data_IF_104523734216
#
_entry.id   IF_104523734216
#
_cell.length_a   1.000
_cell.length_b   1.000
_cell.length_c   1.000
_cell.angle_alpha   90.00
_cell.angle_beta   90.00
_cell.angle_gamma   90.00
#
_symmetry.space_group_name_H-M   'P 1'
#
loop_
_entity.id
_entity.type
_entity.pdbx_description
1 polymer ?
#
# COMPACT_ATOMS: atom_id res chain seq x y z
N UNK A 1 49.49 -9.24 17.15
CA UNK A 1 47.89 -8.79 18.14
C UNK A 1 47.18 -8.52 17.23
N UNK A 2 45.99 -9.58 16.28
CA UNK A 2 44.93 -9.32 15.54
C UNK A 2 43.87 -10.08 16.25
N UNK A 3 42.95 -9.55 16.83
CA UNK A 3 41.80 -9.98 17.35
C UNK A 3 40.67 -9.40 16.19
N UNK A 4 40.17 -10.15 15.10
CA UNK A 4 38.94 -9.97 14.12
C UNK A 4 37.97 -9.33 14.57
N UNK A 5 38.09 -8.41 13.49
CA UNK A 5 36.60 -7.62 13.38
C UNK A 5 35.37 -8.16 12.92
N UNK A 6 36.00 -9.62 12.50
CA UNK A 6 33.98 -10.08 11.93
C UNK A 6 34.14 -11.29 13.17
N UNK A 7 33.94 -10.48 14.33
CA UNK A 7 33.30 -11.49 15.09
C UNK A 7 32.02 -10.75 15.86
N UNK A 8 32.15 -9.51 15.57
CA UNK A 8 31.27 -8.50 16.33
C UNK A 8 29.81 -7.99 14.96
N UNK A 9 30.22 -8.31 13.33
CA UNK A 9 29.55 -7.96 12.65
C UNK A 9 28.53 -9.02 12.58
N UNK A 10 29.47 -10.19 12.77
CA UNK A 10 27.98 -11.63 12.98
C UNK A 10 27.08 -11.63 14.04
N UNK A 11 27.26 -11.19 15.53
CA UNK A 11 26.87 -11.16 16.38
C UNK A 11 25.47 -10.51 16.13
N UNK A 12 24.96 -9.30 15.33
CA UNK A 12 23.94 -8.64 15.03
C UNK A 12 23.00 -9.51 13.91
N UNK A 13 23.44 -10.42 13.18
CA UNK A 13 22.48 -10.84 11.91
C UNK A 13 21.72 -12.09 12.21
N UNK A 14 21.41 -12.20 13.51
CA UNK A 14 20.80 -13.35 14.19
C UNK A 14 20.02 -12.81 15.36
N UNK A 15 19.13 -12.58 15.16
CA UNK A 15 17.85 -12.13 15.84
C UNK A 15 16.72 -11.37 15.24
N UNK A 16 15.76 -11.78 13.90
CA UNK A 16 14.48 -11.64 13.84
C UNK A 16 14.08 -12.02 15.45
N UNK A 17 13.57 -11.28 15.80
CA UNK A 17 12.85 -12.00 17.34
C UNK A 17 11.84 -12.75 16.91
N UNK A 18 11.87 -13.94 18.22
CA UNK A 18 10.85 -15.35 17.47
C UNK A 18 9.28 -14.51 17.64
N UNK A 19 8.86 -13.02 18.17
CA UNK A 19 7.85 -12.13 17.98
C UNK A 19 7.18 -12.02 16.76
N UNK A 20 8.43 -11.47 15.40
CA UNK A 20 7.86 -11.04 14.71
C UNK A 20 7.91 -12.32 13.02
N UNK A 21 8.70 -13.63 13.65
CA UNK A 21 8.27 -14.71 13.24
C UNK A 21 7.06 -15.04 13.53
N UNK A 22 6.54 -15.02 14.51
CA UNK A 22 5.17 -14.93 15.08
C UNK A 22 3.96 -14.72 14.81
N UNK A 23 4.37 -13.65 14.50
CA UNK A 23 3.47 -11.87 13.58
C UNK A 23 3.01 -12.57 12.25
N UNK A 24 4.65 -13.13 11.26
CA UNK A 24 4.30 -13.82 10.17
C UNK A 24 3.44 -15.07 9.71
N UNK A 25 3.91 -15.75 10.71
CA UNK A 25 2.45 -16.95 10.85
C UNK A 25 1.40 -17.26 11.22
N UNK A 26 0.91 -16.28 12.26
CA UNK A 26 -0.43 -16.05 12.14
C UNK A 26 -0.94 -14.42 10.80
N UNK A 27 -0.16 -13.93 10.56
CA UNK A 27 -0.45 -13.40 9.18
C UNK A 27 -0.97 -14.53 8.09
N UNK A 28 -0.21 -15.47 8.24
CA UNK A 28 0.05 -17.09 6.99
C UNK A 28 -1.38 -17.21 7.23
N UNK A 29 -1.58 -17.41 8.73
CA UNK A 29 -3.07 -18.16 9.14
C UNK A 29 -4.07 -17.31 8.88
N UNK A 30 -4.38 -16.07 8.91
CA UNK A 30 -5.42 -14.94 8.20
C UNK A 30 -5.51 -15.10 6.76
N UNK A 31 -4.45 -16.41 5.79
CA UNK A 31 -5.13 -16.47 4.84
C UNK A 31 -5.58 -17.85 4.01
N UNK A 32 -5.94 -18.47 5.45
CA UNK A 32 -6.46 -19.87 5.27
C UNK A 32 -7.77 -20.02 4.97
N UNK A 33 -8.45 -20.61 4.67
CA UNK A 33 -10.00 -21.09 4.90
C UNK A 33 -10.16 -21.54 6.43
N UNK A 34 -11.42 -21.40 6.64
CA UNK A 34 -11.69 -21.98 8.20
C UNK A 34 -11.80 -23.44 8.29
N UNK A 35 -10.99 -23.99 8.94
CA UNK A 35 -11.21 -25.55 9.21
C UNK A 35 -9.76 -26.62 8.97
N UNK A 36 -8.51 -25.51 7.88
CA UNK A 36 -7.67 -25.95 7.53
C UNK A 36 -6.33 -25.85 8.65
N UNK A 37 -6.07 -26.87 9.92
CA UNK A 37 -4.73 -27.20 10.66
C UNK A 37 -4.15 -27.81 10.34
N UNK A 38 -2.49 -27.27 9.70
CA UNK A 38 -1.20 -27.53 9.46
C UNK A 38 -0.59 -29.02 10.54
N UNK A 39 -1.12 -29.90 10.53
CA UNK A 39 -0.34 -30.92 12.00
C UNK A 39 1.08 -30.77 11.50
N UNK A 40 1.71 -30.03 13.37
CA UNK A 40 2.48 -29.66 13.33
C UNK A 40 3.27 -30.88 14.52
N UNK A 41 4.02 -31.47 14.61
CA UNK A 41 4.36 -32.24 15.95
C UNK A 41 4.63 -31.64 17.07
N UNK A 42 3.54 -32.53 17.89
CA UNK A 42 3.46 -31.82 19.33
C UNK A 42 5.44 -32.27 20.50
N UNK A 43 5.99 -31.21 20.21
CA UNK A 43 6.87 -31.08 21.31
C UNK A 43 6.38 -30.22 22.25
N UNK A 44 6.92 -30.69 24.22
CA UNK A 44 6.08 -31.12 24.56
C UNK A 44 6.25 -29.05 25.16
N UNK A 45 5.28 -28.71 25.23
CA UNK A 45 5.01 -27.39 26.20
C UNK A 45 5.15 -27.54 27.53
N UNK A 46 6.22 -26.78 27.96
CA UNK A 46 5.88 -26.55 29.42
C UNK A 46 4.95 -25.86 29.68
N UNK A 47 3.77 -25.95 30.67
CA UNK A 47 2.86 -25.29 31.27
C UNK A 47 3.30 -23.97 31.84
N UNK A 48 2.64 -22.50 30.85
CA UNK A 48 2.74 -21.56 30.99
C UNK A 48 1.33 -21.33 31.82
N UNK A 49 0.85 -20.49 32.99
CA UNK A 49 -0.25 -20.09 34.21
C UNK A 49 -0.95 -19.59 33.10
N UNK A 50 -2.27 -19.24 33.34
CA UNK A 50 -3.22 -18.88 32.66
C UNK A 50 -3.20 -17.40 32.51
N UNK A 51 -3.37 -16.91 31.23
CA UNK A 51 -4.24 -15.43 31.05
C UNK A 51 -4.23 -14.15 32.01
N UNK A 52 -3.49 -13.85 31.81
CA UNK A 52 -3.73 -11.53 31.85
C UNK A 52 -4.61 -11.68 31.02
N UNK A 53 -6.09 -10.82 31.71
CA UNK A 53 -7.31 -10.69 31.33
C UNK A 53 -7.71 -9.98 30.20
N UNK A 54 -7.99 -10.81 29.26
CA UNK A 54 -8.85 -10.39 28.24
C UNK A 54 -9.77 -9.39 28.39
N UNK A 55 -10.27 -8.48 29.21
CA UNK A 55 -11.02 -7.59 29.15
C UNK A 55 -10.39 -6.55 29.07
N UNK A 56 -9.13 -6.68 29.46
CA UNK A 56 -7.99 -5.41 29.72
C UNK A 56 -7.57 -5.08 27.75
N UNK A 57 -7.35 -5.91 27.07
CA UNK A 57 -7.61 -5.84 25.62
C UNK A 57 -8.39 -5.72 25.19
N UNK A 58 -9.70 -5.82 25.70
CA UNK A 58 -10.66 -5.30 24.67
C UNK A 58 -10.72 -4.18 25.37
N UNK A 59 -10.29 -3.44 26.31
CA UNK A 59 -10.60 -2.23 27.33
C UNK A 59 -9.79 -0.95 26.33
N UNK A 60 -8.16 -1.77 26.06
CA UNK A 60 -7.26 -0.78 24.84
C UNK A 60 -7.57 -0.91 23.67
N UNK A 61 -8.47 -1.84 22.79
CA UNK A 61 -8.73 -1.56 21.79
C UNK A 61 -10.49 -0.65 21.27
N UNK A 62 -11.10 -0.62 22.30
CA UNK A 62 -11.70 0.42 22.53
C UNK A 62 -11.42 1.91 22.40
N UNK A 63 -10.44 2.11 23.71
CA UNK A 63 -9.78 3.11 23.77
C UNK A 63 -8.83 3.78 22.48
N UNK A 64 -8.54 2.60 21.42
CA UNK A 64 -7.87 3.18 20.70
C UNK A 64 -8.84 3.94 19.49
N UNK A 65 -9.83 2.73 18.98
CA UNK A 65 -10.95 3.67 18.64
C UNK A 65 -11.58 4.86 18.64
N UNK A 66 -11.13 4.94 20.27
CA UNK A 66 -12.16 6.33 21.11
C UNK A 66 -11.03 7.33 20.52
N UNK A 67 -9.87 6.75 20.48
CA UNK A 67 -8.70 7.91 20.06
C UNK A 67 -8.24 8.30 18.82
N UNK A 68 -8.58 7.54 18.05
CA UNK A 68 -9.09 8.07 16.36
C UNK A 68 -9.95 8.43 16.34
N UNK A 69 -11.22 8.56 17.02
CA UNK A 69 -11.89 9.41 17.32
C UNK A 69 -12.06 10.97 17.90
N UNK A 70 -10.80 10.89 18.40
CA UNK A 70 -10.19 12.28 19.21
C UNK A 70 -9.23 12.62 17.95
N UNK A 71 -8.90 11.97 16.78
CA UNK A 71 -8.84 12.83 15.35
C UNK A 71 -9.56 13.66 15.09
N UNK A 72 -10.75 13.91 16.01
CA UNK A 72 -11.80 15.14 14.98
C UNK A 72 -10.97 16.48 15.79
N UNK A 73 -9.87 16.24 15.93
CA UNK A 73 -8.89 17.91 15.52
C UNK A 73 -8.33 18.26 14.35
N UNK A 74 -8.81 17.31 13.47
CA UNK A 74 -8.75 17.73 11.95
C UNK A 74 -9.75 18.60 11.77
N UNK A 75 -9.70 19.98 11.19
CA UNK A 75 -10.53 20.96 10.60
C UNK A 75 -11.55 20.12 9.52
N UNK A 76 -10.61 19.48 9.04
CA UNK A 76 -11.86 18.65 7.43
C UNK A 76 -12.81 18.10 7.87
N UNK A 77 -13.85 17.17 6.62
CA UNK A 77 -14.62 16.22 6.92
C UNK A 77 -13.88 14.80 6.75
N UNK A 78 -14.34 14.20 7.94
CA UNK A 78 -14.73 12.69 8.07
C UNK A 78 -15.59 11.86 7.70
N UNK A 79 -16.13 11.47 6.63
CA UNK A 79 -17.40 10.89 6.10
C UNK A 79 -17.43 9.04 5.89
N UNK A 80 -18.17 8.58 6.98
CA UNK A 80 -18.39 7.09 6.27
C UNK A 80 -19.12 7.27 5.30
N UNK A 81 -19.53 6.41 4.28
CA UNK A 81 -20.34 6.08 3.74
C UNK A 81 -20.49 4.44 2.82
N UNK A 82 -21.61 4.04 2.14
CA UNK A 82 -21.63 3.00 1.29
C UNK A 82 -21.58 3.02 -0.06
N UNK A 83 -20.79 2.35 -1.05
CA UNK A 83 -20.76 2.49 -2.10
C UNK A 83 -21.39 1.47 -3.16
N UNK A 84 -22.07 0.81 -4.10
CA UNK A 84 -22.78 -0.32 -4.48
C UNK A 84 -22.69 -0.31 -5.71
N UNK A 85 -22.08 -0.67 -6.02
CA UNK A 85 -21.71 -1.44 -7.46
C UNK A 85 -22.83 -2.64 -7.97
N UNK A 86 -23.64 -1.92 -8.77
CA UNK A 86 -24.98 -2.36 -9.31
C UNK A 86 -24.75 -3.86 -9.94
N UNK A 87 -25.21 -4.77 -9.56
CA UNK A 87 -25.14 -6.14 -10.59
C UNK A 87 -25.85 -6.10 -12.04
N UNK A 88 -26.15 -7.23 -12.65
CA UNK A 88 -26.61 -6.81 -14.19
C UNK A 88 -28.52 -7.94 -13.69
N UNK A 89 -28.42 -8.22 -12.57
CA UNK A 89 -29.36 -8.92 -12.34
C UNK A 89 -29.51 -10.82 -12.63
N UNK A 90 -28.74 -10.98 -13.80
CA UNK A 90 -28.80 -12.02 -14.12
C UNK A 90 -27.73 -13.13 -14.18
N UNK A 91 -26.48 -12.22 -14.10
CA UNK A 91 -25.49 -13.33 -13.86
C UNK A 91 -24.51 -12.61 -12.58
N UNK A 92 -24.51 -11.50 -12.05
CA UNK A 92 -23.99 -10.52 -11.50
C UNK A 92 -25.38 -10.58 -9.83
N UNK A 93 -24.52 -10.66 -8.67
CA UNK A 93 -25.35 -10.03 -7.77
C UNK A 93 -24.27 -8.17 -7.75
N UNK A 94 -25.65 -7.53 -6.65
CA UNK A 94 -24.84 -6.23 -6.55
C UNK A 94 -23.88 -6.28 -5.17
N UNK A 95 -22.26 -5.36 -5.89
CA UNK A 95 -21.78 -6.00 -4.62
C UNK A 95 -21.67 -4.35 -3.37
N UNK A 96 -21.61 -4.64 -2.65
CA UNK A 96 -21.23 -3.32 -1.61
C UNK A 96 -20.41 -3.34 -1.08
N UNK A 97 -19.40 -2.37 -1.00
CA UNK A 97 -18.50 -1.80 -0.02
C UNK A 97 -18.17 -0.77 0.55
N UNK A 98 -18.19 -0.81 2.10
CA UNK A 98 -17.80 0.42 2.86
C UNK A 98 -16.67 1.13 2.28
N UNK A 99 -16.85 2.93 2.72
CA UNK A 99 -15.61 3.30 2.85
C UNK A 99 -15.70 4.89 3.67
N UNK A 100 -14.24 5.16 3.60
CA UNK A 100 -14.43 6.47 4.28
C UNK A 100 -13.95 7.65 3.34
N UNK A 101 -14.30 9.06 3.26
CA UNK A 101 -13.34 10.25 2.65
C UNK A 101 -13.49 11.12 3.53
N UNK A 102 -11.96 11.64 3.45
CA UNK A 102 -11.48 12.83 3.90
C UNK A 102 -11.59 14.03 3.40
N UNK A 103 -12.09 14.66 3.48
CA UNK A 103 -11.83 16.41 3.07
C UNK A 103 -11.18 17.12 3.45
N UNK A 104 -10.42 17.44 3.12
CA UNK A 104 -9.43 18.83 3.91
C UNK A 104 -10.24 19.74 4.18
N UNK A 105 -10.29 20.53 5.41
CA UNK A 105 -10.79 21.85 4.95
C UNK A 105 -9.79 23.12 4.29
N UNK A 106 -8.61 23.08 4.34
CA UNK A 106 -7.88 23.83 3.29
C UNK A 106 -8.23 23.49 2.03
N UNK A 107 -8.80 24.72 1.43
CA UNK A 107 -9.10 24.84 0.06
C UNK A 107 -7.12 24.64 -0.87
N UNK A 108 -7.36 23.83 -2.06
CA UNK A 108 -6.23 23.67 -2.60
C UNK A 108 -5.91 25.02 -3.15
N UNK A 109 -4.84 25.64 -2.19
CA UNK A 109 -4.19 26.66 -2.72
C UNK A 109 -5.23 28.20 -2.15
N UNK A 110 -5.13 28.96 -1.13
CA UNK A 110 -5.46 29.94 -1.14
C UNK A 110 -5.17 31.00 -2.01
N UNK A 111 -6.25 31.77 -2.79
CA UNK A 111 -6.00 32.52 -4.35
C UNK A 111 -7.33 32.59 -4.43
N UNK A 112 -7.53 33.56 -4.64
CA UNK A 112 -8.88 34.38 -5.54
C UNK A 112 -9.53 33.86 -6.96
N UNK A 113 -8.65 32.77 -7.08
CA UNK A 113 -8.63 31.68 -8.31
C UNK A 113 -10.06 30.69 -8.03
N UNK A 114 -10.65 30.49 -9.35
CA UNK A 114 -11.91 29.07 -9.04
C UNK A 114 -10.81 28.41 -8.32
N UNK A 115 -11.61 27.76 -7.59
CA UNK A 115 -11.20 26.73 -6.71
C UNK A 115 -10.75 25.28 -7.43
N UNK A 116 -9.42 25.42 -7.95
CA UNK A 116 -8.71 23.98 -8.77
C UNK A 116 -9.83 22.85 -7.95
N UNK A 117 -9.50 21.88 -8.85
CA UNK A 117 -10.24 20.59 -8.23
C UNK A 117 -9.25 19.66 -7.44
N UNK A 118 -9.43 19.07 -6.13
CA UNK A 118 -8.50 18.66 -5.68
C UNK A 118 -8.33 17.65 -5.84
N UNK A 119 -6.72 16.84 -5.80
CA UNK A 119 -5.96 15.44 -5.90
C UNK A 119 -6.93 14.97 -4.98
N UNK A 120 -6.99 13.29 -5.66
CA UNK A 120 -7.44 12.32 -4.39
C UNK A 120 -6.34 10.87 -4.66
N UNK A 121 -6.80 10.77 -2.94
CA UNK A 121 -5.17 9.83 -2.94
C UNK A 121 -6.28 8.31 -2.36
N UNK A 122 -6.28 7.36 -3.22
CA UNK A 122 -7.16 6.12 -2.58
C UNK A 122 -5.81 5.60 -1.60
N UNK A 123 -6.42 5.46 -0.11
CA UNK A 123 -5.52 4.45 0.53
C UNK A 123 -5.97 2.76 0.90
N UNK A 124 -5.77 1.95 1.04
CA UNK A 124 -6.06 0.51 0.85
C UNK A 124 -5.50 0.14 1.91
N UNK A 125 -6.11 -0.06 3.51
CA UNK A 125 -5.02 -1.04 4.43
C UNK A 125 -5.09 -2.28 4.14
N UNK A 126 -3.63 -2.50 4.80
CA UNK A 126 -3.58 -3.94 5.06
C UNK A 126 -3.95 -4.86 5.87
N UNK A 127 -3.79 -6.25 5.68
CA UNK A 127 -4.53 -7.82 6.47
C UNK A 127 -4.68 -6.69 8.44
N UNK A 128 -5.84 -7.60 8.79
CA UNK A 128 -6.29 -6.76 10.32
C UNK A 128 -6.09 -5.00 10.83
N UNK A 129 -6.28 -4.61 10.04
CA UNK A 129 -6.45 -3.62 10.05
C UNK A 129 -7.96 -2.87 9.48
N UNK A 130 -8.04 -1.65 9.77
CA UNK A 130 -9.35 -1.03 9.06
C UNK A 130 -8.89 0.31 7.98
N UNK A 131 -9.59 0.95 7.50
CA UNK A 131 -9.95 2.13 6.89
C UNK A 131 -9.31 3.24 7.54
N UNK A 132 -9.88 2.91 9.11
CA UNK A 132 -9.82 4.28 10.08
C UNK A 132 -8.87 4.29 10.79
N UNK A 133 -8.44 2.87 11.36
CA UNK A 133 -7.13 3.03 12.12
C UNK A 133 -6.11 2.41 11.25
N UNK A 134 -5.49 2.48 9.17
CA UNK A 134 -4.96 2.87 8.65
C UNK A 134 -4.59 4.55 8.06
N UNK A 135 -5.83 5.24 8.06
CA UNK A 135 -6.12 6.81 8.43
C UNK A 135 -5.57 7.42 9.66
N UNK A 136 -5.28 7.02 10.32
CA UNK A 136 -4.64 7.28 11.70
C UNK A 136 -3.32 6.75 12.18
N UNK A 137 -3.05 5.74 11.57
CA UNK A 137 -1.72 5.58 11.63
C UNK A 137 -1.04 6.04 10.97
N UNK A 138 -1.16 6.18 9.20
CA UNK A 138 -0.43 6.64 7.99
C UNK A 138 -0.51 8.33 8.53
N UNK A 139 -0.92 8.63 9.20
CA UNK A 139 -1.21 10.24 9.59
C UNK A 139 -1.71 10.68 7.85
N UNK A 140 -2.33 10.15 7.05
CA UNK A 140 -2.89 10.55 5.63
C UNK A 140 -3.51 11.73 5.99
N UNK A 141 -4.80 11.99 6.58
CA UNK A 141 -5.53 13.07 6.33
C UNK A 141 -4.84 13.84 7.14
N UNK A 142 -4.03 14.31 7.71
CA UNK A 142 -2.83 15.08 8.55
C UNK A 142 -2.09 15.89 7.35
N UNK A 143 -1.37 14.94 6.70
CA UNK A 143 -0.80 15.45 5.14
C UNK A 143 -2.08 15.71 4.38
N UNK A 144 -3.05 15.57 4.42
CA UNK A 144 -4.15 16.36 3.34
C UNK A 144 -4.55 17.25 3.60
N UNK A 145 -4.92 17.69 4.96
CA UNK A 145 -4.93 19.00 5.44
C UNK A 145 -3.91 20.13 4.90
N UNK A 146 -2.44 19.46 5.07
CA UNK A 146 -1.65 20.34 4.49
C UNK A 146 -1.51 20.79 3.01
N UNK A 147 -1.91 19.73 2.59
CA UNK A 147 -1.41 19.78 1.15
C UNK A 147 -2.67 19.80 0.11
N UNK A 148 -4.03 19.72 0.97
CA UNK A 148 -5.15 20.00 -0.09
C UNK A 148 -5.40 19.07 -0.82
N UNK A 149 -5.75 18.25 -0.44
CA UNK A 149 -6.23 16.80 -1.21
C UNK A 149 -7.24 15.65 -0.38
N UNK A 150 -7.76 15.33 -1.28
CA UNK A 150 -9.02 14.25 -0.33
C UNK A 150 -8.61 12.85 -0.41
N UNK A 151 -9.11 12.10 0.76
CA UNK A 151 -8.34 10.58 1.12
C UNK A 151 -9.84 9.96 0.93
N UNK A 152 -9.41 8.84 -0.56
CA UNK A 152 -10.93 7.85 -0.09
C UNK A 152 -9.89 6.71 0.18
N UNK A 153 -10.47 6.21 1.46
CA UNK A 153 -10.52 4.84 2.23
C UNK A 153 -11.68 3.69 2.25
N UNK A 154 -11.52 2.89 0.72
CA UNK A 154 -12.15 1.55 0.80
C UNK A 154 -12.06 0.30 1.89
N UNK A 155 -12.85 -0.63 2.64
CA UNK A 155 -13.17 -0.81 3.63
C UNK A 155 -13.62 -2.51 3.52
N UNK A 156 -12.41 -3.44 3.38
CA UNK A 156 -12.75 -4.77 3.33
C UNK A 156 -13.32 -5.32 4.19
N UNK A 157 -14.69 -6.22 3.96
CA UNK A 157 -15.68 -6.41 4.91
C UNK A 157 -15.07 -7.46 6.25
N UNK A 158 -15.26 -7.28 7.38
CA UNK A 158 -15.23 -8.97 8.02
C UNK A 158 -16.03 -10.25 7.64
N UNK A 159 -17.39 -9.61 7.17
CA UNK A 159 -17.64 -10.87 6.34
C UNK A 159 -16.94 -11.77 5.22
N UNK A 160 -16.32 -10.70 4.00
CA UNK A 160 -15.36 -11.36 2.78
C UNK A 160 -13.96 -12.05 3.54
N UNK A 161 -13.94 -11.36 4.51
CA UNK A 161 -12.09 -12.14 5.00
C UNK A 161 -12.51 -11.65 6.53
N UNK A 162 -12.24 -12.81 7.34
CA UNK A 162 -11.86 -12.69 8.86
C UNK A 162 -11.37 -11.40 9.35
N UNK A 163 -10.00 -11.56 9.03
CA UNK A 163 -8.55 -10.58 9.14
C UNK A 163 -8.98 -9.41 8.39
N UNK A 164 -10.06 -9.13 7.47
CA UNK A 164 -10.38 -8.07 6.28
C UNK A 164 -8.90 -7.98 5.35
N UNK A 165 -8.29 -8.96 5.35
CA UNK A 165 -7.05 -8.94 4.03
C UNK A 165 -7.69 -9.12 2.61
N UNK A 166 -7.30 -8.47 1.98
CA UNK A 166 -7.68 -8.16 0.47
C UNK A 166 -7.03 -9.62 -0.43
N UNK A 167 -7.82 -10.19 -0.95
CA UNK A 167 -7.68 -11.27 -1.92
C UNK A 167 -6.74 -10.89 -3.13
N UNK A 168 -5.42 -10.21 -3.03
CA UNK A 168 -4.67 -9.88 -4.13
C UNK A 168 -4.24 -10.96 -4.88
N UNK A 169 -3.93 -12.01 -4.51
CA UNK A 169 -3.57 -13.48 -5.04
C UNK A 169 -4.56 -13.71 -5.92
N UNK A 170 -6.21 -13.77 -6.12
CA UNK A 170 -6.95 -14.43 -6.90
C UNK A 170 -7.17 -14.13 -8.67
N UNK A 171 -7.23 -15.09 -9.63
CA UNK A 171 -6.94 -14.77 -10.57
C UNK A 171 -8.22 -13.89 -11.23
N UNK A 172 -9.10 -13.79 -10.51
CA UNK A 172 -10.50 -12.79 -11.15
C UNK A 172 -9.53 -11.26 -10.74
N UNK A 173 -9.59 -10.89 -9.34
CA UNK A 173 -8.49 -10.09 -8.52
C UNK A 173 -7.60 -9.48 -9.70
N UNK A 174 -6.10 -10.39 -9.90
CA UNK A 174 -5.48 -10.16 -11.03
C UNK A 174 -5.65 -9.48 -11.96
N UNK A 175 -6.65 -10.10 -12.71
CA UNK A 175 -7.37 -9.43 -14.14
C UNK A 175 -8.27 -8.12 -14.30
N UNK A 176 -8.59 -7.57 -12.70
CA UNK A 176 -9.42 -6.19 -12.80
C UNK A 176 -10.47 -6.45 -12.13
N UNK A 177 -10.76 -7.70 -11.56
CA UNK A 177 -12.50 -8.20 -11.57
C UNK A 177 -12.63 -8.51 -9.66
N UNK A 178 -13.84 -8.60 -9.15
CA UNK A 178 -13.72 -8.15 -7.65
C UNK A 178 -14.00 -6.79 -6.95
N UNK A 179 -12.82 -6.93 -6.05
CA UNK A 179 -12.41 -5.57 -5.43
C UNK A 179 -12.27 -4.79 -5.86
N UNK A 180 -11.22 -5.19 -7.00
CA UNK A 180 -10.63 -3.88 -7.69
C UNK A 180 -11.75 -3.02 -8.85
N UNK A 181 -11.88 -4.22 -9.42
CA UNK A 181 -13.77 -3.06 -9.92
C UNK A 181 -14.52 -1.86 -9.07
N UNK A 182 -14.81 -2.90 -7.87
CA UNK A 182 -15.90 -1.91 -7.15
C UNK A 182 -14.77 -0.75 -6.93
N UNK A 183 -13.50 -0.56 -6.62
CA UNK A 183 -12.77 -0.05 -5.76
C UNK A 183 -12.72 1.51 -7.50
N UNK A 184 -12.18 1.08 -8.52
CA UNK A 184 -12.57 1.55 -9.91
C UNK A 184 -13.63 2.61 -9.97
N UNK A 185 -14.79 1.64 -9.71
CA UNK A 185 -16.20 2.70 -10.34
C UNK A 185 -16.36 3.46 -8.51
N UNK A 186 -15.97 3.42 -7.53
CA UNK A 186 -16.04 4.20 -6.13
C UNK A 186 -15.32 5.25 -6.38
N UNK A 187 -13.97 5.32 -7.11
CA UNK A 187 -13.13 6.35 -7.06
C UNK A 187 -13.82 7.43 -7.95
N UNK A 188 -14.01 6.36 -9.16
CA UNK A 188 -15.43 7.76 -10.42
C UNK A 188 -16.18 8.32 -9.80
N UNK A 189 -17.73 7.41 -8.84
CA UNK A 189 -18.65 7.97 -8.45
C UNK A 189 -17.83 9.28 -7.05
N UNK A 190 -17.13 9.20 -6.25
CA UNK A 190 -16.43 9.85 -5.26
C UNK A 190 -15.78 11.15 -6.20
N UNK A 191 -14.76 11.33 -7.44
CA UNK A 191 -14.89 12.12 -8.38
C UNK A 191 -15.89 13.43 -8.49
N UNK A 192 -16.68 12.47 -9.44
CA UNK A 192 -17.67 13.17 -9.95
C UNK A 192 -18.22 14.18 -9.05
N UNK A 193 -18.66 12.97 -7.89
CA UNK A 193 -19.72 13.65 -6.72
C UNK A 193 -19.29 15.11 -6.01
N UNK A 194 -17.61 14.80 -5.67
CA UNK A 194 -17.07 16.02 -5.02
C UNK A 194 -16.54 16.93 -5.76
N UNK A 195 -16.13 17.10 -7.13
CA UNK A 195 -15.58 17.86 -8.00
C UNK A 195 -14.00 18.07 -8.30
N UNK A 196 -13.40 16.52 -7.74
CA UNK A 196 -12.15 16.16 -7.51
C UNK A 196 -11.59 16.14 -8.69
N UNK A 197 -10.25 16.35 -8.87
CA UNK A 197 -9.74 16.34 -10.31
C UNK A 197 -9.16 14.61 -10.60
N UNK A 198 -10.03 14.29 -11.25
CA UNK A 198 -9.13 13.04 -12.15
C UNK A 198 -7.68 12.61 -12.53
N UNK A 199 -7.33 13.66 -13.23
CA UNK A 199 -6.23 13.33 -13.49
C UNK A 199 -5.03 13.52 -12.52
N UNK A 200 -5.74 13.95 -11.23
CA UNK A 200 -4.46 13.89 -10.42
C UNK A 200 -5.20 12.77 -9.24
N UNK A 201 -5.18 11.62 -9.43
CA UNK A 201 -5.94 10.43 -8.74
C UNK A 201 -5.17 9.60 -8.63
N UNK A 202 -4.40 9.30 -7.60
CA UNK A 202 -3.32 7.70 -6.87
C UNK A 202 -3.66 6.81 -6.17
N UNK A 203 -3.40 6.22 -5.87
CA UNK A 203 -3.14 4.53 -4.88
C UNK A 203 -2.54 4.63 -4.27
N UNK A 204 -2.85 4.13 -2.97
CA UNK A 204 -1.26 3.37 -2.42
C UNK A 204 -2.03 2.70 -1.25
N UNK A 205 -0.80 1.64 -1.00
CA UNK A 205 -1.69 0.99 0.35
C UNK A 205 -0.53 0.43 1.02
N UNK A 206 -0.43 -0.25 2.40
CA UNK A 206 0.70 -1.48 3.30
C UNK A 206 -0.29 -2.73 2.76
N UNK A 207 0.71 -4.02 2.45
CA UNK A 207 0.73 -4.69 1.90
C UNK A 207 0.10 -5.62 1.54
N UNK A 208 -0.97 -6.60 1.65
CA UNK A 208 -1.77 -6.76 0.63
C UNK A 208 -3.07 -5.87 -0.05
N UNK A 209 -3.08 -4.59 0.92
CA UNK A 209 -3.62 -3.63 0.14
C UNK A 209 -2.65 -2.40 -0.98
N UNK A 210 -0.82 -2.66 -0.55
CA UNK A 210 -0.46 -2.31 -1.40
C UNK A 210 -0.28 -3.33 -2.93
N UNK A 211 -0.21 -4.54 -2.72
CA UNK A 211 -0.58 -5.30 -3.81
C UNK A 211 -1.68 -5.44 -4.61
N UNK A 212 -2.85 -4.92 -3.96
CA UNK A 212 -4.20 -4.29 -4.46
C UNK A 212 -4.52 -2.97 -5.02
N UNK A 213 -3.25 -2.35 -4.87
CA UNK A 213 -3.06 -0.99 -4.82
C UNK A 213 -2.49 -0.88 -6.46
N UNK A 214 -1.31 -1.43 -6.72
CA UNK A 214 -0.54 -2.21 -7.64
C UNK A 214 -1.67 -2.38 -8.79
N UNK A 215 -2.35 -3.21 -8.45
CA UNK A 215 -4.01 -3.99 -9.72
C UNK A 215 -4.49 -3.33 -10.00
N UNK A 216 -5.20 -2.15 -8.86
CA UNK A 216 -6.04 -1.19 -9.72
C UNK A 216 -5.65 -0.06 -10.26
N UNK A 217 -4.09 0.47 -9.92
CA UNK A 217 -3.51 0.92 -10.99
C UNK A 217 -3.28 0.44 -12.47
N UNK A 218 -3.08 -0.96 -12.32
CA UNK A 218 -2.03 -1.37 -13.65
C UNK A 218 -3.43 -1.96 -14.28
N UNK A 219 -4.99 -2.20 -14.19
CA UNK A 219 -6.16 -2.69 -14.65
C UNK A 219 -6.75 -1.47 -14.93
N UNK A 220 -6.76 -0.13 -14.20
CA UNK A 220 -7.00 1.16 -14.59
C UNK A 220 -6.28 2.19 -14.99
N UNK A 221 -5.57 2.37 -15.73
CA UNK A 221 -4.46 3.09 -15.97
C UNK A 221 -5.06 4.49 -16.41
N UNK A 222 -5.90 4.82 -16.86
CA UNK A 222 -6.79 5.93 -16.87
C UNK A 222 -6.98 6.35 -15.85
N UNK A 223 -7.46 6.06 -14.84
CA UNK A 223 -8.03 6.21 -13.57
C UNK A 223 -6.80 6.96 -12.95
N UNK A 224 -5.81 6.26 -12.86
CA UNK A 224 -4.56 6.09 -11.94
C UNK A 224 -3.42 7.10 -12.43
N UNK A 225 -3.11 8.23 -11.90
CA UNK A 225 -1.64 8.79 -11.92
C UNK A 225 -0.46 8.17 -11.99
N UNK A 226 -0.44 7.71 -10.49
CA UNK A 226 0.33 7.07 -9.70
C UNK A 226 0.40 6.34 -8.32
N UNK A 227 0.99 5.27 -8.30
CA UNK A 227 1.08 4.39 -7.48
C UNK A 227 2.11 4.33 -5.98
N UNK A 228 1.71 3.96 -5.30
CA UNK A 228 2.46 4.15 -3.90
C UNK A 228 2.65 2.59 -3.45
N UNK A 229 3.25 1.83 -3.20
CA UNK A 229 3.40 0.21 -2.68
C UNK A 229 4.50 0.27 -1.59
N UNK A 230 3.88 0.37 -0.11
CA UNK A 230 4.33 0.02 1.31
C UNK A 230 4.19 -1.64 1.32
N UNK A 231 5.95 -2.10 1.38
CA UNK A 231 5.84 -3.76 1.65
C UNK A 231 4.76 -4.18 0.91
N UNK A 232 5.29 -4.35 -0.41
CA UNK A 232 3.95 -5.12 -1.07
C UNK A 232 4.96 -6.39 -1.54
N UNK A 233 4.00 -7.44 -1.95
CA UNK A 233 4.38 -8.38 -2.72
C UNK A 233 4.42 -8.42 -4.05
N UNK A 234 5.22 -8.89 -4.58
CA UNK A 234 5.41 -9.20 -6.58
C UNK A 234 4.16 -9.66 -7.10
N UNK A 235 3.32 -9.14 -7.87
CA UNK A 235 2.21 -8.76 -8.56
C UNK A 235 1.80 -10.21 -9.69
N UNK A 236 1.34 -10.74 -10.08
CA UNK A 236 0.90 -11.93 -11.38
C UNK A 236 1.57 -13.03 -10.77
N UNK A 237 1.78 -13.65 -10.36
CA UNK A 237 3.11 -14.77 -10.01
C UNK A 237 1.94 -15.77 -9.02
N UNK A 238 1.01 -15.37 -8.65
CA UNK A 238 0.19 -15.65 -7.59
C UNK A 238 -1.55 -16.09 -8.16
N UNK A 239 -1.34 -17.80 -7.54
CA UNK A 239 -3.42 -17.57 -7.92
C UNK A 239 -3.99 -18.48 -6.55
N UNK A 240 -3.68 -18.64 -5.28
CA UNK A 240 -4.08 -19.68 -4.03
C UNK A 240 -3.09 -18.52 -3.08
N UNK A 241 -3.77 -18.54 -1.93
CA UNK A 241 -3.10 -18.28 -0.38
C UNK A 241 -1.45 -18.89 -0.43
N UNK A 242 -2.12 -20.41 -0.52
CA UNK A 242 -0.90 -20.95 -0.40
C UNK A 242 0.86 -19.88 -1.56
N UNK A 243 0.11 -20.22 -2.75
CA UNK A 243 0.75 -19.18 -3.45
C UNK A 243 1.42 -17.63 -2.68
N UNK A 244 0.54 -17.10 -2.59
CA UNK A 244 0.47 -15.80 -1.84
C UNK A 244 1.46 -15.67 -0.99
N UNK A 245 1.66 -17.07 0.03
CA UNK A 245 2.27 -16.79 0.99
C UNK A 245 3.93 -17.24 0.62
N UNK A 246 4.09 -18.09 -0.24
CA UNK A 246 5.52 -18.69 -0.66
C UNK A 246 6.20 -17.20 -1.54
N UNK A 247 5.49 -16.60 -2.59
CA UNK A 247 5.82 -15.28 -2.99
C UNK A 247 6.12 -14.10 -1.89
N UNK A 248 5.50 -14.15 -0.63
CA UNK A 248 5.69 -13.13 0.15
C UNK A 248 7.10 -13.32 1.26
N UNK A 249 7.15 -14.94 1.39
CA UNK A 249 8.44 -15.31 1.84
C UNK A 249 9.86 -15.47 0.91
N UNK A 250 9.76 -15.87 -0.06
CA UNK A 250 10.61 -16.05 -1.09
C UNK A 250 10.71 -14.96 -2.51
N UNK A 251 9.84 -14.42 -2.77
CA UNK A 251 9.67 -13.87 -4.48
C UNK A 251 9.20 -15.06 -5.02
N UNK A 252 8.95 -15.43 -6.16
CA UNK A 252 8.94 -15.41 -7.56
C UNK A 252 9.72 -16.16 -8.58
N UNK A 253 11.16 -16.27 -7.79
CA UNK A 253 12.24 -17.01 -8.58
C UNK A 253 12.24 -16.04 -10.14
N UNK A 254 12.20 -16.61 -11.14
CA UNK A 254 12.13 -16.27 -12.55
C UNK A 254 10.83 -16.02 -13.50
N UNK A 255 9.60 -16.06 -12.51
CA UNK A 255 8.29 -16.06 -12.90
C UNK A 255 7.95 -14.64 -12.93
N UNK A 256 8.49 -13.32 -11.97
CA UNK A 256 8.38 -12.42 -11.59
C UNK A 256 8.32 -11.49 -13.35
N UNK A 257 9.65 -11.44 -13.66
CA UNK A 257 9.62 -11.25 -15.34
C UNK A 257 8.85 -11.39 -16.25
N UNK A 258 8.60 -12.91 -16.02
CA UNK A 258 7.70 -13.46 -17.12
C UNK A 258 5.97 -12.76 -17.02
N UNK A 259 5.65 -12.48 -15.89
CA UNK A 259 4.44 -11.87 -15.42
C UNK A 259 4.56 -10.42 -15.79
N UNK A 260 5.44 -9.67 -15.40
CA UNK A 260 5.55 -8.35 -16.00
C UNK A 260 5.58 -8.31 -17.52
N UNK A 261 6.36 -9.08 -18.17
CA UNK A 261 6.79 -8.91 -20.08
C UNK A 261 4.60 -9.58 -20.62
N UNK A 262 4.16 -10.84 -19.48
CA UNK A 262 3.07 -11.05 -20.39
C UNK A 262 2.00 -9.66 -19.94
N UNK A 263 2.30 -9.09 -18.97
CA UNK A 263 1.40 -8.08 -18.54
C UNK A 263 1.35 -6.89 -19.54
N UNK A 264 2.42 -6.64 -20.02
CA UNK A 264 3.18 -5.40 -20.84
C UNK A 264 2.51 -5.69 -22.33
N UNK A 265 2.70 -7.26 -23.02
CA UNK A 265 2.99 -7.76 -24.17
C UNK A 265 1.21 -7.71 -24.84
N UNK A 266 0.14 -7.58 -23.26
CA UNK A 266 -1.42 -7.67 -23.60
C UNK A 266 -2.32 -6.10 -23.68
N UNK A 267 -0.76 -5.63 -23.51
CA UNK A 267 -1.01 -4.02 -23.43
C UNK A 267 -0.48 -3.20 -23.77
N UNK A 268 -0.46 -3.45 -25.83
CA UNK A 268 0.99 -2.54 -26.03
C UNK A 268 0.53 -1.29 -26.09
N UNK A 269 -0.53 -0.67 -25.67
CA UNK A 269 -0.81 1.26 -25.62
C UNK A 269 -0.82 1.46 -23.95
N UNK A 270 -0.24 0.77 -23.19
CA UNK A 270 -0.25 0.64 -22.09
C UNK A 270 0.87 2.36 -21.30
N UNK A 271 0.29 3.07 -20.86
CA UNK A 271 1.56 4.26 -21.12
C UNK A 271 2.25 4.43 -19.73
N UNK A 272 2.58 3.39 -19.06
CA UNK A 272 3.44 2.79 -18.23
C UNK A 272 2.59 3.66 -16.68
N UNK A 273 3.23 3.43 -15.43
CA UNK A 273 2.82 2.98 -14.11
C UNK A 273 3.78 3.77 -13.35
N UNK A 274 3.66 5.20 -13.64
CA UNK A 274 4.46 6.12 -12.21
C UNK A 274 4.52 4.89 -10.85
N UNK A 275 5.74 4.45 -10.07
CA UNK A 275 5.67 3.79 -9.06
C UNK A 275 6.53 3.78 -8.00
N UNK A 276 6.10 4.18 -6.74
CA UNK A 276 6.72 4.39 -5.27
C UNK A 276 6.51 3.47 -4.68
N UNK A 277 7.97 2.48 -4.63
CA UNK A 277 7.77 1.31 -3.47
C UNK A 277 8.64 1.64 -2.10
N UNK A 278 8.19 1.31 -1.48
CA UNK A 278 8.77 2.07 0.16
C UNK A 278 8.87 0.14 0.86
N UNK A 279 10.50 -0.18 1.24
CA UNK A 279 10.00 -1.72 1.77
C UNK A 279 11.18 -1.68 3.49
N UNK A 280 10.67 -1.88 4.49
CA UNK A 280 11.46 -2.20 5.37
C UNK A 280 12.74 -4.07 5.14
N UNK A 281 14.09 -3.23 5.44
CA UNK A 281 14.64 -4.25 5.52
C UNK A 281 14.10 -5.81 6.48
N UNK A 282 14.03 -5.34 6.93
CA UNK A 282 13.75 -6.22 8.49
C UNK A 282 12.04 -6.59 8.31
N UNK A 283 11.11 -6.38 7.24
CA UNK A 283 10.00 -7.11 6.77
C UNK A 283 10.46 -8.54 6.95
N UNK A 284 9.36 -9.05 7.87
CA UNK A 284 9.65 -10.59 8.49
C UNK A 284 8.08 -11.39 7.37
N UNK A 285 7.27 -10.58 7.03
CA UNK A 285 5.71 -11.33 6.95
C UNK A 285 6.15 -11.18 4.72
N UNK A 286 6.72 -9.74 4.54
CA UNK A 286 6.92 -9.10 3.04
C UNK A 286 8.25 -9.43 2.84
N UNK A 287 9.25 -10.26 2.92
CA UNK A 287 10.50 -10.17 2.64
C UNK A 287 10.71 -9.25 1.42
N UNK A 288 11.89 -8.31 1.73
CA UNK A 288 12.73 -7.57 1.05
C UNK A 288 12.92 -7.54 -0.85
N UNK A 289 13.22 -9.34 -0.76
CA UNK A 289 13.24 -10.10 -2.23
C UNK A 289 11.66 -9.39 -2.80
N UNK A 290 10.87 -9.14 -2.42
CA UNK A 290 9.49 -8.93 -3.03
C UNK A 290 10.07 -7.48 -3.65
N UNK A 291 10.56 -6.43 -3.11
CA UNK A 291 10.66 -5.04 -3.02
C UNK A 291 11.70 -4.94 -4.25
N UNK A 292 12.44 -5.76 -4.76
CA UNK A 292 13.25 -5.96 -5.19
C UNK A 292 12.69 -6.58 -6.57
N UNK A 293 12.24 -7.82 -7.04
CA UNK A 293 11.52 -7.89 -8.17
C UNK A 293 10.35 -7.19 -8.37
N UNK A 294 9.47 -6.58 -7.67
CA UNK A 294 8.87 -5.63 -7.61
C UNK A 294 9.39 -4.25 -8.21
N UNK A 295 10.31 -3.95 -8.03
CA UNK A 295 10.91 -2.74 -8.97
C UNK A 295 11.67 -2.91 -10.00
N UNK A 296 11.96 -4.85 -10.57
CA UNK A 296 12.06 -4.59 -11.93
C UNK A 296 10.63 -4.94 -12.72
N UNK A 297 9.72 -5.76 -12.11
CA UNK A 297 8.40 -6.05 -12.57
C UNK A 297 8.01 -4.26 -13.05
N UNK A 298 8.08 -3.17 -12.19
CA UNK A 298 7.97 -2.04 -12.52
C UNK A 298 8.97 -1.35 -13.66
N UNK A 299 10.11 -1.49 -13.59
CA UNK A 299 11.22 -1.40 -15.07
C UNK A 299 10.87 -2.02 -16.41
N UNK A 300 10.41 -3.13 -16.56
CA UNK A 300 9.53 -3.70 -17.11
C UNK A 300 8.35 -3.10 -17.50
N UNK A 301 7.41 -3.08 -16.86
CA UNK A 301 6.01 -2.26 -17.31
C UNK A 301 6.53 -0.90 -17.38
N UNK A 302 7.29 0.11 -16.93
CA UNK A 302 7.41 1.35 -17.42
C UNK A 302 8.53 1.82 -18.09
N UNK A 303 9.07 0.34 -18.88
CA UNK A 303 10.14 0.64 -20.25
C UNK A 303 10.60 1.68 -21.25
N UNK A 304 9.08 1.48 -21.99
CA UNK A 304 9.22 2.20 -23.11
C UNK A 304 9.39 3.98 -22.45
N UNK A 305 8.55 4.34 -21.21
CA UNK A 305 8.34 5.68 -20.88
C UNK A 305 9.85 5.61 -20.24
N UNK A 306 10.93 4.91 -19.61
CA UNK A 306 12.09 5.04 -18.78
C UNK A 306 13.04 5.46 -19.87
N UNK A 307 13.21 4.14 -21.05
CA UNK A 307 14.43 4.30 -22.07
C UNK A 307 14.06 5.37 -22.88
N UNK A 308 12.53 5.37 -23.71
CA UNK A 308 12.91 7.08 -24.55
C UNK A 308 13.08 8.33 -24.13
N UNK A 309 13.21 8.69 -22.86
CA UNK A 309 13.48 10.01 -22.25
C UNK A 309 14.96 9.53 -20.95
N UNK A 310 15.66 8.11 -20.92
CA UNK A 310 16.72 8.14 -20.24
C UNK A 310 17.50 9.11 -20.94
N UNK A 311 18.17 9.87 -20.14
CA UNK A 311 19.36 10.80 -20.34
C UNK A 311 20.94 9.90 -19.34
N UNK A 312 20.51 8.96 -18.84
CA UNK A 312 21.46 8.12 -17.85
C UNK A 312 20.75 6.66 -17.72
N UNK A 313 21.82 5.73 -17.74
CA UNK A 313 21.83 4.38 -17.81
C UNK A 313 22.00 4.42 -15.97
N UNK A 314 20.26 3.48 -15.66
CA UNK A 314 20.33 2.89 -14.17
C UNK A 314 19.76 4.23 -13.11
N UNK A 315 19.60 3.96 -12.22
CA UNK A 315 19.12 4.53 -11.15
C UNK A 315 20.00 5.46 -10.61
N UNK A 316 19.32 7.00 -10.27
CA UNK A 316 19.92 7.84 -9.26
C UNK A 316 19.34 6.84 -7.65
N UNK A 317 20.68 7.42 -7.20
CA UNK A 317 20.81 6.28 -5.94
C UNK A 317 21.54 7.49 -4.54
N UNK A 318 20.65 7.74 -3.61
CA UNK A 318 20.28 8.43 -2.83
C UNK A 318 20.59 8.08 -1.54
N UNK A 319 21.76 8.22 -0.51
CA UNK A 319 21.32 8.12 0.75
C UNK A 319 21.62 8.58 1.83
N UNK A 320 20.46 8.17 2.95
CA UNK A 320 20.12 9.31 4.21
C UNK A 320 20.71 8.64 5.23
N UNK A 321 21.46 9.12 5.85
CA UNK A 321 22.19 8.53 7.10
C UNK A 321 21.13 8.89 7.79
N UNK A 322 21.23 8.10 9.01
CA UNK A 322 20.25 7.99 10.16
C UNK A 322 20.17 9.09 11.37
N UNK A 323 19.12 9.40 11.57
CA UNK A 323 19.42 10.44 12.68
C UNK A 323 18.90 9.66 13.95
N UNK A 324 19.72 9.71 15.08
CA UNK A 324 19.26 9.07 16.01
C UNK A 324 18.90 10.11 17.18
N UNK A 325 19.22 11.84 16.82
CA UNK A 325 18.79 12.79 17.82
C UNK A 325 17.78 13.42 17.51
N UNK A 326 17.65 14.48 18.01
CA UNK A 326 16.59 16.56 18.05
C UNK A 326 15.33 15.60 17.87
N UNK A 327 14.19 16.28 17.55
CA UNK A 327 12.54 16.43 17.61
C UNK A 327 12.11 15.51 16.61
N UNK A 328 12.68 14.57 15.87
CA UNK A 328 12.16 13.81 15.07
C UNK A 328 13.32 12.66 14.23
N UNK A 329 13.63 11.45 15.65
CA UNK A 329 14.67 10.63 15.46
C UNK A 329 13.69 9.81 13.95
N UNK A 330 15.04 9.12 13.01
CA UNK A 330 14.85 8.61 12.12
C UNK A 330 15.76 7.67 11.39
N UNK A 331 15.71 6.43 11.07
CA UNK A 331 16.19 5.23 10.80
C UNK A 331 16.92 5.61 9.20
N UNK A 332 18.11 4.90 8.74
CA UNK A 332 18.74 5.62 7.79
C UNK A 332 17.74 4.87 6.42
N UNK A 333 17.89 5.07 5.56
CA UNK A 333 16.97 4.98 4.04
C UNK A 333 18.16 5.50 2.96
N UNK A 334 17.38 4.44 1.86
CA UNK A 334 18.48 4.91 0.78
C UNK A 334 16.79 4.77 -0.64
N UNK A 335 17.00 5.83 -1.68
CA UNK A 335 16.34 5.57 -2.81
C UNK A 335 16.91 5.10 -4.15
N UNK A 336 16.56 4.54 -4.74
CA UNK A 336 16.68 4.54 -6.01
C UNK A 336 15.96 5.15 -7.23
N UNK A 337 15.93 5.99 -8.18
CA UNK A 337 15.16 6.81 -9.16
C UNK A 337 15.23 5.67 -10.32
N UNK A 338 14.45 5.91 -11.14
CA UNK A 338 14.53 5.80 -12.33
C UNK A 338 14.09 7.00 -13.13
N UNK A 339 14.20 7.52 -13.83
CA UNK A 339 13.54 8.92 -14.60
C UNK A 339 13.16 8.61 -16.04
N UNK A 340 12.23 9.16 -16.67
CA UNK A 340 11.95 9.80 -17.94
C UNK A 340 12.35 11.30 -17.90
N UNK A 341 13.50 11.61 -18.80
CA UNK A 341 13.76 12.70 -18.42
C UNK A 341 14.27 13.48 -17.02
N UNK A 342 13.15 14.30 -17.04
CA UNK A 342 13.20 15.06 -15.69
C UNK A 342 12.11 14.70 -14.63
N UNK A 343 11.31 13.32 -15.23
CA UNK A 343 10.05 12.90 -14.26
C UNK A 343 10.63 11.50 -13.81
N UNK A 344 10.43 11.91 -12.29
CA UNK A 344 10.85 10.06 -11.71
C UNK A 344 9.31 9.40 -12.27
N UNK A 345 9.86 7.96 -12.73
CA UNK A 345 9.16 7.23 -12.95
C UNK A 345 8.77 5.99 -11.73
N UNK A 346 9.90 5.52 -11.19
CA UNK A 346 9.99 4.59 -10.45
C UNK A 346 10.97 5.28 -9.18
N UNK A 347 10.58 4.71 -8.32
CA UNK A 347 11.26 5.13 -7.11
C UNK A 347 11.18 3.88 -6.05
N UNK A 348 12.28 3.13 -5.65
CA UNK A 348 12.56 2.31 -4.58
C UNK A 348 13.14 3.13 -3.46
N UNK A 349 12.22 2.55 -2.18
CA UNK A 349 13.11 3.47 -0.87
C UNK A 349 13.07 2.25 -0.16
N UNK A 350 14.42 1.88 0.37
CA UNK A 350 14.69 0.52 1.21
C UNK A 350 14.80 1.49 2.73
N UNK A 351 14.02 0.86 3.83
CA UNK A 351 14.31 1.83 5.13
C UNK A 351 14.99 0.52 5.79
N UNK A 352 16.39 1.17 6.69
CA UNK A 352 16.92 0.37 7.36
C UNK A 352 16.30 0.21 9.05
N UNK A 353 15.71 -1.00 9.24
CA UNK A 353 15.70 -1.29 10.45
C UNK A 353 13.85 -1.58 10.25
N UNK A 354 13.45 -1.19 9.69
CA UNK A 354 11.96 -1.07 9.09
C UNK A 354 11.80 -2.72 9.27
N UNK A 355 10.37 -3.00 10.04
CA UNK A 355 9.24 -4.15 10.05
C UNK A 355 8.41 -4.11 9.12
N UNK A 356 7.46 -5.29 9.14
CA UNK A 356 6.06 -5.07 8.07
C UNK A 356 5.07 -4.14 8.81
N UNK A 357 5.51 -2.34 8.62
CA UNK A 357 4.99 -1.39 9.71
C UNK A 357 5.09 -0.02 8.51
N UNK A 358 3.92 0.54 8.74
CA UNK A 358 3.78 2.15 8.20
C UNK A 358 5.25 3.10 8.35
N UNK A 359 5.92 3.00 7.71
CA UNK A 359 6.96 4.17 7.85
C UNK A 359 6.68 5.75 8.61
N UNK A 360 7.28 6.03 9.63
CA UNK A 360 6.85 7.65 9.81
C UNK A 360 5.52 7.58 10.28
N UNK A 361 4.89 6.42 10.62
CA UNK A 361 3.53 6.43 11.37
C UNK A 361 3.54 6.56 12.90
N UNK A 362 1.81 6.54 12.95
CA UNK A 362 1.69 6.42 14.53
C UNK A 362 1.87 5.65 15.52
N UNK A 363 2.73 5.12 16.14
CA UNK A 363 3.02 4.06 16.75
C UNK A 363 1.79 3.82 17.74
N UNK A 364 0.93 4.63 18.30
CA UNK A 364 -0.54 3.36 19.06
C UNK A 364 -1.21 3.04 17.71
N UNK A 365 -0.94 2.85 16.36
CA UNK A 365 -1.57 2.01 15.81
C UNK A 365 -0.95 0.23 15.12
N UNK A 366 -1.43 -0.10 15.06
CA UNK A 366 -0.70 -1.72 14.70
C UNK A 366 -0.65 -1.80 13.49
N UNK A 367 1.20 -1.97 12.83
CA UNK A 367 1.70 -1.88 11.91
C UNK A 367 2.38 -0.25 11.85
N UNK A 368 2.39 0.62 12.16
CA UNK A 368 3.42 1.39 12.01
C UNK A 368 4.37 1.63 13.08
N UNK A 369 5.48 2.02 12.60
CA UNK A 369 6.47 1.99 12.90
C UNK A 369 6.98 4.19 13.30
N UNK A 370 7.51 4.46 13.84
CA UNK A 370 7.63 6.03 13.76
C UNK A 370 8.84 6.61 13.63
N UNK A 371 9.77 5.69 13.81
CA UNK A 371 11.19 6.01 13.12
C UNK A 371 11.68 5.88 11.67
N UNK A 372 10.73 5.68 10.89
CA UNK A 372 11.05 5.54 9.43
C UNK A 372 10.96 7.15 8.75
N UNK A 373 11.04 7.42 7.56
CA UNK A 373 10.99 8.44 7.01
C UNK A 373 9.54 8.56 6.78
N UNK A 374 9.11 9.80 6.62
CA UNK A 374 7.48 9.99 7.02
C UNK A 374 7.03 8.98 5.15
N UNK A 375 6.80 7.96 5.35
CA UNK A 375 6.11 7.06 3.98
C UNK A 375 4.85 7.88 3.15
N UNK A 376 3.96 8.69 3.94
CA UNK A 376 2.50 9.50 3.41
C UNK A 376 3.44 11.22 2.98
N UNK A 377 4.51 11.10 2.78
CA UNK A 377 5.22 12.56 2.73
C UNK A 377 5.63 11.96 1.23
N UNK A 378 7.09 11.25 1.44
CA UNK A 378 7.44 10.37 -0.13
C UNK A 378 6.29 9.91 -0.68
N UNK A 379 5.57 9.29 -0.60
CA UNK A 379 4.71 8.95 -1.40
C UNK A 379 4.06 10.58 -2.04
N UNK A 380 3.08 11.76 -1.73
CA UNK A 380 2.79 12.86 -1.73
C UNK A 380 3.84 13.45 -2.44
N UNK A 381 4.91 13.61 -2.40
CA UNK A 381 5.82 14.74 -2.85
C UNK A 381 6.27 13.58 -4.55
N UNK A 382 6.39 12.38 -4.49
CA UNK A 382 6.10 11.55 -5.79
C UNK A 382 4.94 11.49 -6.69
N UNK A 383 3.89 11.27 -5.84
CA UNK A 383 2.46 11.73 -6.86
C UNK A 383 2.42 13.23 -7.81
N UNK A 384 2.61 14.20 -6.45
CA UNK A 384 2.32 15.41 -7.21
C UNK A 384 3.18 15.49 -8.67
N UNK A 385 4.33 15.08 -8.64
CA UNK A 385 4.97 15.17 -10.18
C UNK A 385 3.64 14.61 -11.52
N UNK A 386 2.59 13.59 -10.84
CA UNK A 386 2.17 12.97 -12.17
C UNK A 386 0.78 13.46 -12.08
N UNK A 387 0.13 13.36 -13.25
CA UNK A 387 -1.14 13.72 -14.04
C UNK A 387 -1.10 12.67 -14.86
N UNK A 388 -2.53 11.95 -15.21
CA UNK A 388 -3.38 11.47 -16.23
C UNK A 388 -3.94 12.59 -17.07
N UNK A 389 -3.65 12.52 -18.33
CA UNK A 389 -4.42 12.86 -19.74
C UNK A 389 -5.96 12.46 -18.97
N UNK A 390 -7.35 13.14 -19.07
CA UNK A 390 -8.20 12.62 -19.02
C UNK A 390 -8.79 11.74 -20.28
N UNK A 391 -9.21 10.54 -20.34
CA UNK A 391 -10.01 10.37 -21.51
C UNK A 391 -11.00 11.13 -22.09
N UNK A 392 -11.04 11.65 -23.56
CA UNK A 392 -12.04 12.60 -23.96
C UNK A 392 -13.56 12.16 -23.19
N UNK A 393 -13.97 12.74 -23.27
CA UNK A 393 -15.73 12.41 -23.34
C UNK A 393 -15.95 11.91 -24.45
N UNK A 394 -16.50 10.65 -25.21
CA UNK A 394 -17.10 10.49 -26.57
C UNK A 394 -18.46 11.37 -26.38
N UNK A 395 -18.68 12.51 -27.09
CA UNK A 395 -19.56 13.42 -27.40
C UNK A 395 -21.05 12.31 -27.86
N UNK A 396 -20.48 11.13 -28.18
CA UNK A 396 -22.07 10.84 -29.06
C UNK A 396 -22.62 9.41 -28.08
N UNK A 397 -21.66 9.39 -27.20
CA UNK A 397 -22.29 8.32 -26.48
C UNK A 397 -22.32 8.38 -24.77
N UNK A 398 -21.75 9.91 -24.34
CA UNK A 398 -21.98 10.02 -22.73
C UNK A 398 -21.54 8.76 -21.95
N UNK A 399 -20.24 8.16 -22.30
CA UNK A 399 -19.76 6.78 -21.62
C UNK A 399 -18.29 7.22 -21.64
N UNK A 400 -17.45 6.96 -20.32
CA UNK A 400 -15.98 7.13 -19.91
C UNK A 400 -15.52 5.98 -20.76
#
# INVERSE_FOLDING_TARGET
MSKSLSSLWLKSMRRVSKVQQAEGLRLFESFLPKGSVFGLPRSRLKEVKPAADLSAAKKARRSAAAKARAAAGLPGTWRKAWFTLPGDGLYTDARRMMYWLYLPATAAGVSDTPATPRPLVVMLHGCRQTAADFAAGSRMNELAERKGFAVLYPQQSAAADAHRCWHWYRRATQRGEGDVEVIAAMIAQVQNKHGLDASRTYVAGLSAGAALAAIVALRHPQLIAAVGMHSAPVFGTTHSPFSAYRAMQHGSGSSYGAAARSFASQQPQFPGMPALLIHGDHDSVVRRVNADQLAEQFEIINGPAITEGASREGPVVRRHPERRGGRRPRHAYQTATWYAGRKPQLVKCDVDMLGHAWSGGNASFEFNEPQGPDASLLMWTFFSHHRREPVPKDETTGLP
#
